data_IF_662504070035
#
_entry.id   IF_662504070035
#
_cell.length_a   1.000
_cell.length_b   1.000
_cell.length_c   1.000
_cell.angle_alpha   90.00
_cell.angle_beta   90.00
_cell.angle_gamma   90.00
#
_symmetry.space_group_name_H-M   'P 1'
#
loop_
_entity.id
_entity.type
_entity.pdbx_description
1 polymer ?
#
# COMPACT_ATOMS: atom_id res chain seq x y z
N UNK A 1 3.86 16.32 35.26
CA UNK A 1 2.97 16.69 36.49
C UNK A 1 1.02 16.72 35.81
N UNK A 2 1.19 16.00 34.85
CA UNK A 2 -0.23 15.95 34.13
C UNK A 2 -0.85 14.64 33.74
N UNK A 3 0.09 13.52 34.07
CA UNK A 3 -0.58 12.43 33.67
C UNK A 3 -0.70 11.22 35.03
N UNK A 4 -0.47 11.89 36.08
CA UNK A 4 -0.91 11.38 37.43
C UNK A 4 -2.27 11.39 38.02
N UNK A 5 -3.16 12.51 37.39
CA UNK A 5 -4.52 12.63 37.45
C UNK A 5 -5.83 11.62 36.68
N UNK A 6 -4.93 11.29 35.43
CA UNK A 6 -6.13 10.33 34.87
C UNK A 6 -6.33 8.62 34.91
N UNK A 7 -5.54 8.21 35.84
CA UNK A 7 -5.47 6.95 36.01
C UNK A 7 -5.15 6.31 37.22
N UNK A 8 -6.47 6.18 38.12
CA UNK A 8 -6.39 5.19 39.03
C UNK A 8 -6.76 3.67 38.61
N UNK A 9 -5.84 2.62 38.32
CA UNK A 9 -6.35 1.45 37.57
C UNK A 9 -7.00 0.62 38.64
N UNK A 10 -8.21 0.66 38.38
CA UNK A 10 -9.29 -0.67 39.88
C UNK A 10 -9.28 -1.42 38.89
N UNK A 11 -9.22 -2.24 37.48
CA UNK A 11 -9.87 -3.31 37.01
C UNK A 11 -9.09 -3.99 35.77
N UNK A 12 -8.71 -5.72 36.20
CA UNK A 12 -8.33 -5.82 34.76
C UNK A 12 -8.32 -5.75 33.42
N UNK A 13 -9.47 -4.84 33.15
CA UNK A 13 -9.65 -4.53 31.83
C UNK A 13 -8.03 -4.01 31.66
N UNK A 14 -8.15 -2.65 32.70
CA UNK A 14 -6.94 -1.39 32.15
C UNK A 14 -5.25 -2.20 31.89
N UNK A 15 -5.40 -3.69 32.32
CA UNK A 15 -3.93 -4.06 32.54
C UNK A 15 -3.81 -4.86 30.96
N UNK A 16 -5.32 -5.72 30.13
CA UNK A 16 -5.30 -5.59 29.14
C UNK A 16 -4.96 -4.19 27.88
N UNK A 17 -5.50 -3.14 28.03
CA UNK A 17 -5.39 -2.35 26.70
C UNK A 17 -3.76 -1.90 26.85
N UNK A 18 -2.51 -2.01 28.05
CA UNK A 18 -1.58 -1.47 28.18
C UNK A 18 -0.95 -2.93 27.61
N UNK A 19 -0.82 -4.11 28.17
CA UNK A 19 -0.69 -5.11 27.17
C UNK A 19 -0.62 -5.52 25.40
N UNK A 20 -1.59 -4.77 24.63
CA UNK A 20 -1.78 -4.36 23.55
C UNK A 20 -1.12 -3.19 23.34
N UNK A 21 -1.22 -2.02 23.87
CA UNK A 21 -0.10 -1.24 23.32
C UNK A 21 1.40 -1.46 23.83
N UNK A 22 1.27 -2.01 24.44
CA UNK A 22 3.29 -3.09 24.78
C UNK A 22 3.86 -4.09 23.45
N UNK A 23 2.41 -4.54 23.11
CA UNK A 23 3.38 -5.20 21.56
C UNK A 23 3.31 -4.38 20.69
N UNK A 24 2.74 -2.94 20.24
CA UNK A 24 2.93 -2.37 19.19
C UNK A 24 3.58 -1.59 19.26
N UNK A 25 4.37 -1.45 20.71
CA UNK A 25 5.90 -0.63 20.61
C UNK A 25 6.72 -1.51 20.48
N UNK A 26 6.52 -3.24 21.57
CA UNK A 26 8.06 -4.13 20.61
C UNK A 26 8.04 -4.57 19.80
N UNK A 27 7.31 -3.89 18.11
CA UNK A 27 7.28 -4.26 16.57
C UNK A 27 8.56 -3.71 15.97
N UNK A 28 8.84 -2.47 16.57
CA UNK A 28 10.29 -1.72 15.93
C UNK A 28 11.38 -2.01 16.50
N UNK A 29 12.12 -2.67 15.74
CA UNK A 29 13.91 -3.47 16.07
C UNK A 29 14.51 -2.46 16.73
N UNK A 30 14.41 -1.24 16.05
CA UNK A 30 15.66 0.29 16.19
C UNK A 30 15.32 0.27 17.61
N UNK A 31 14.17 0.35 18.69
CA UNK A 31 13.70 1.02 19.82
C UNK A 31 14.14 -0.18 20.94
N UNK A 32 13.72 -1.76 20.39
CA UNK A 32 14.19 -2.66 21.72
C UNK A 32 15.36 -2.97 21.87
N UNK A 33 16.69 -2.31 20.98
CA UNK A 33 18.28 -2.27 21.24
C UNK A 33 18.55 -1.79 22.01
N UNK A 34 18.02 -0.52 22.09
CA UNK A 34 18.27 1.06 23.18
C UNK A 34 17.79 1.01 24.39
N UNK A 35 16.42 0.24 24.36
CA UNK A 35 16.14 -0.14 25.67
C UNK A 35 16.35 -1.32 26.80
N UNK A 36 17.08 -2.17 25.97
CA UNK A 36 17.86 -3.12 26.82
C UNK A 36 19.18 -3.28 27.24
N UNK A 37 19.78 -2.08 27.23
CA UNK A 37 21.56 -1.27 27.52
C UNK A 37 20.98 -0.61 28.85
N UNK A 38 19.86 0.22 29.09
CA UNK A 38 19.82 1.01 30.43
C UNK A 38 18.81 1.26 31.39
N UNK A 39 18.37 -1.01 31.31
CA UNK A 39 17.98 -1.10 32.83
C UNK A 39 18.88 -1.59 33.79
N UNK A 40 19.34 -0.10 34.55
CA UNK A 40 19.94 0.06 36.01
C UNK A 40 18.62 -0.41 37.25
N UNK A 41 19.40 -0.92 37.87
CA UNK A 41 19.05 -1.53 39.16
C UNK A 41 18.00 -1.00 39.87
N UNK A 42 17.81 -0.02 40.11
CA UNK A 42 17.21 1.53 40.46
C UNK A 42 16.29 2.12 39.89
N UNK A 43 14.69 1.43 40.51
CA UNK A 43 13.95 1.99 39.86
C UNK A 43 13.36 3.37 39.80
N UNK A 44 13.47 4.25 38.76
CA UNK A 44 13.76 5.57 38.27
C UNK A 44 12.33 5.36 37.00
N UNK A 45 11.40 6.74 37.62
CA UNK A 45 10.50 7.19 36.72
C UNK A 45 10.89 7.22 34.76
N UNK A 46 10.59 6.59 34.27
CA UNK A 46 10.73 6.91 32.80
C UNK A 46 9.93 7.76 32.14
N UNK A 47 10.31 8.99 31.49
CA UNK A 47 9.90 9.58 31.12
C UNK A 47 10.29 9.17 29.42
N UNK A 48 9.07 8.32 28.86
CA UNK A 48 9.47 8.19 27.49
C UNK A 48 9.22 9.52 26.53
N UNK A 49 10.29 9.87 26.40
CA UNK A 49 9.49 11.11 25.54
C UNK A 49 9.66 10.23 23.76
N UNK A 50 8.10 10.04 23.57
CA UNK A 50 7.77 9.66 22.44
C UNK A 50 8.98 11.20 21.49
N UNK A 51 9.95 11.37 20.64
CA UNK A 51 10.64 12.16 19.85
C UNK A 51 9.36 12.16 18.62
N UNK A 52 8.66 13.39 18.75
CA UNK A 52 8.10 13.65 17.63
C UNK A 52 8.55 13.40 16.24
N UNK A 53 8.55 12.09 15.40
CA UNK A 53 9.06 12.31 14.53
C UNK A 53 8.95 13.35 13.87
N UNK A 54 10.20 13.75 12.88
CA UNK A 54 10.40 14.94 12.55
C UNK A 54 9.39 15.19 11.20
N UNK A 55 8.78 15.97 11.47
CA UNK A 55 7.79 15.95 10.22
C UNK A 55 8.11 16.28 9.22
N UNK A 56 8.24 15.15 7.81
CA UNK A 56 9.28 15.48 6.78
C UNK A 56 8.52 16.87 6.20
N UNK A 57 9.23 17.90 5.60
CA UNK A 57 8.78 18.67 4.91
C UNK A 57 9.00 18.58 3.19
N UNK A 58 8.64 19.45 2.62
CA UNK A 58 8.40 18.86 1.06
C UNK A 58 8.71 20.62 0.34
N UNK A 59 9.40 20.23 -1.06
CA UNK A 59 9.66 21.61 -1.97
C UNK A 59 8.11 21.62 -2.48
N UNK A 60 7.61 23.19 -3.10
CA UNK A 60 6.14 23.32 -3.40
C UNK A 60 6.28 22.82 -5.10
N UNK A 61 7.07 22.55 -6.00
CA UNK A 61 7.14 21.93 -7.02
C UNK A 61 6.48 20.24 -6.75
N UNK A 62 5.64 19.75 -7.99
CA UNK A 62 5.16 18.72 -7.69
C UNK A 62 4.96 18.10 -9.39
N UNK A 63 5.28 16.56 -9.59
CA UNK A 63 4.93 16.17 -10.62
C UNK A 63 3.71 15.26 -10.46
N UNK A 64 3.00 15.26 -10.99
CA UNK A 64 1.72 13.95 -11.11
C UNK A 64 1.50 13.40 -12.54
N UNK A 65 1.43 12.06 -11.94
CA UNK A 65 0.76 11.22 -13.26
C UNK A 65 0.05 9.90 -12.18
N UNK A 66 -0.20 9.18 -13.27
CA UNK A 66 -1.54 8.06 -12.66
C UNK A 66 -1.44 6.58 -13.37
N UNK A 67 -1.57 5.54 -12.71
CA UNK A 67 -1.63 4.06 -13.35
C UNK A 67 -2.68 4.12 -13.49
N UNK A 68 -3.53 3.63 -14.73
CA UNK A 68 -4.83 2.90 -15.13
C UNK A 68 -5.65 4.29 -13.97
N UNK A 69 -5.87 5.24 -13.94
CA UNK A 69 -6.58 6.22 -13.19
C UNK A 69 -5.99 6.39 -11.77
N UNK A 70 -5.85 5.95 -11.11
CA UNK A 70 -5.22 5.87 -9.83
C UNK A 70 -3.69 6.81 -10.08
N UNK A 71 -3.62 8.28 -8.86
CA UNK A 71 -2.88 9.01 -9.48
C UNK A 71 -2.41 9.51 -7.90
N UNK A 72 -0.97 9.70 -8.00
CA UNK A 72 -0.22 10.45 -7.03
C UNK A 72 0.68 11.81 -7.79
N UNK A 73 0.72 12.49 -6.50
CA UNK A 73 1.62 13.81 -6.52
C UNK A 73 3.03 13.28 -6.05
N UNK A 74 3.71 13.26 -6.51
CA UNK A 74 5.53 13.46 -6.73
C UNK A 74 6.32 14.79 -5.65
N UNK A 75 6.71 15.17 -4.34
CA UNK A 75 7.48 15.84 -4.30
C UNK A 75 9.06 15.59 -3.89
N UNK A 76 9.79 16.14 -3.80
CA UNK A 76 11.28 16.18 -3.46
C UNK A 76 10.86 16.71 -1.85
N UNK A 77 11.80 16.00 -0.73
CA UNK A 77 12.28 16.97 -0.35
C UNK A 77 12.48 18.36 -0.33
N UNK A 78 11.56 19.47 0.94
CA UNK A 78 12.05 21.13 1.00
C UNK A 78 11.86 21.26 2.14
N UNK A 79 11.77 23.08 2.18
CA UNK A 79 11.54 23.61 3.26
C UNK A 79 10.01 24.41 3.02
N UNK A 80 9.06 24.35 1.45
CA UNK A 80 8.53 25.20 2.00
C UNK A 80 6.90 24.83 2.36
N UNK A 81 6.33 23.19 2.91
CA UNK A 81 5.63 22.90 3.53
C UNK A 81 5.96 21.58 4.34
N UNK A 82 4.85 21.58 5.26
CA UNK A 82 5.24 20.13 5.83
C UNK A 82 4.21 18.74 5.84
N UNK A 83 4.85 17.38 5.48
CA UNK A 83 3.80 16.73 5.13
C UNK A 83 3.39 16.02 6.40
N UNK A 84 2.62 17.17 7.04
CA UNK A 84 1.51 16.46 8.11
C UNK A 84 0.20 15.96 7.80
N UNK A 85 -0.73 15.43 8.30
CA UNK A 85 -1.79 14.88 8.13
C UNK A 85 -2.67 15.84 7.98
N UNK A 86 -2.72 17.03 8.30
CA UNK A 86 -3.24 18.36 7.96
C UNK A 86 -2.87 18.79 6.03
N UNK A 87 -1.89 18.96 6.38
CA UNK A 87 -1.13 19.09 5.01
C UNK A 87 -1.34 18.39 4.38
N UNK A 88 -1.50 17.08 3.87
CA UNK A 88 -1.26 15.73 3.02
C UNK A 88 -3.04 15.82 2.71
N UNK A 89 -3.69 15.83 3.86
CA UNK A 89 -5.61 16.21 3.26
C UNK A 89 -5.69 17.65 2.61
N UNK A 90 -4.86 18.57 2.89
CA UNK A 90 -5.62 19.44 1.88
C UNK A 90 -4.72 19.57 0.36
N UNK A 91 -3.76 19.31 0.33
CA UNK A 91 -2.58 18.84 -0.98
C UNK A 91 -3.05 17.61 -1.59
N UNK A 92 -4.14 16.66 -0.96
CA UNK A 92 -5.15 16.08 -2.06
C UNK A 92 -6.22 16.28 -2.40
N UNK A 93 -7.23 16.76 -1.74
CA UNK A 93 -8.26 17.96 -1.43
C UNK A 93 -8.43 17.87 -3.36
N UNK A 94 -9.46 17.18 -3.78
CA UNK A 94 -9.56 17.00 -5.28
C UNK A 94 -10.16 18.21 -5.78
N UNK A 95 -11.17 19.05 -4.65
CA UNK A 95 -11.73 20.90 -5.10
C UNK A 95 -10.97 21.49 -4.25
N UNK A 96 -9.84 21.53 -3.39
CA UNK A 96 -9.14 22.86 -2.66
C UNK A 96 -8.08 22.91 -3.02
N UNK A 97 -7.01 21.53 -3.08
CA UNK A 97 -5.78 21.55 -3.66
C UNK A 97 -5.83 20.93 -4.96
N UNK A 98 -4.18 20.38 -5.47
CA UNK A 98 -4.28 20.04 -6.42
C UNK A 98 -4.96 18.48 -6.65
N UNK A 99 -4.91 17.71 -5.51
CA UNK A 99 -6.13 16.71 -5.70
C UNK A 99 -5.34 15.31 -6.23
N UNK A 100 -4.79 14.50 -5.04
CA UNK A 100 -4.60 12.89 -5.68
C UNK A 100 -5.22 11.80 -4.95
N UNK A 101 -4.82 10.65 -5.12
CA UNK A 101 -5.12 9.20 -4.12
C UNK A 101 -4.02 9.30 -3.36
N UNK A 102 -2.88 9.95 -3.57
CA UNK A 102 -1.51 10.00 -2.42
C UNK A 102 -0.28 10.95 -2.60
N UNK A 103 0.85 10.63 -2.42
CA UNK A 103 1.58 11.68 -2.30
C UNK A 103 3.10 10.34 -2.38
N UNK A 104 4.07 10.79 -2.87
CA UNK A 104 5.34 10.29 -2.74
C UNK A 104 6.47 11.50 -2.63
N UNK A 105 6.79 11.10 -1.88
CA UNK A 105 7.78 11.91 -1.25
C UNK A 105 9.21 11.46 -1.16
N UNK A 106 10.08 12.19 -2.19
CA UNK A 106 11.56 12.04 -2.52
C UNK A 106 12.13 12.42 -1.82
N UNK A 107 12.84 11.57 -0.34
CA UNK A 107 13.94 11.93 0.23
C UNK A 107 15.11 12.48 -0.42
N UNK A 108 15.82 11.68 -1.07
CA UNK A 108 16.90 12.37 -1.43
C UNK A 108 17.41 11.89 -2.96
N UNK A 109 17.45 13.05 -3.92
CA UNK A 109 17.61 12.39 -5.37
C UNK A 109 18.71 11.66 -5.91
N UNK A 110 19.90 12.12 -4.91
CA UNK A 110 21.05 12.22 -5.01
C UNK A 110 21.77 10.25 -4.99
N UNK A 111 20.99 9.76 -3.56
CA UNK A 111 21.62 8.81 -2.97
C UNK A 111 20.89 7.56 -3.46
N UNK A 112 21.70 6.09 -3.56
CA UNK A 112 20.90 4.73 -4.22
C UNK A 112 21.24 4.06 -3.27
N UNK A 113 20.40 2.85 -2.93
CA UNK A 113 18.89 2.82 -3.34
C UNK A 113 18.40 4.57 -3.31
N UNK A 114 17.39 5.14 -3.53
CA UNK A 114 16.58 5.90 -3.56
C UNK A 114 15.64 5.88 -2.73
N UNK A 115 15.62 6.71 -1.69
CA UNK A 115 14.93 6.74 -0.03
C UNK A 115 13.45 7.33 -0.23
N UNK A 116 12.45 6.90 -0.23
CA UNK A 116 10.81 8.04 -0.16
C UNK A 116 9.99 7.39 0.45
N UNK A 117 9.14 7.78 0.94
CA UNK A 117 7.75 7.64 2.01
C UNK A 117 6.68 7.94 0.84
N UNK A 118 5.39 7.19 1.46
CA UNK A 118 4.38 7.39 0.89
C UNK A 118 2.94 7.63 1.23
N UNK A 119 2.12 8.19 1.81
CA UNK A 119 1.16 8.64 2.72
C UNK A 119 -0.48 9.23 1.27
N UNK A 120 -1.12 8.16 2.14
CA UNK A 120 -2.33 8.07 1.78
C UNK A 120 -3.00 9.54 2.17
N UNK A 121 -4.69 9.89 1.33
CA UNK A 121 -4.97 11.46 1.39
C UNK A 121 -5.03 11.94 2.71
N UNK A 122 -5.56 10.50 3.85
CA UNK A 122 -6.25 11.00 5.06
C UNK A 122 -4.51 11.59 5.68
N UNK A 123 -3.55 11.28 5.32
CA UNK A 123 -2.34 11.84 6.12
C UNK A 123 -1.48 10.96 6.37
N UNK A 124 -2.15 9.68 6.66
CA UNK A 124 -1.45 8.21 7.14
C UNK A 124 -0.40 7.62 5.81
N UNK A 125 0.37 7.47 6.48
CA UNK A 125 2.00 6.86 6.04
C UNK A 125 1.68 5.47 5.90
N UNK A 126 2.23 4.90 4.63
CA UNK A 126 1.84 3.39 4.58
C UNK A 126 2.96 3.17 3.33
N UNK A 127 3.41 1.21 3.59
CA UNK A 127 4.34 0.99 3.28
C UNK A 127 5.24 1.26 1.66
N UNK A 128 3.90 0.85 0.89
CA UNK A 128 3.99 0.53 -0.31
C UNK A 128 2.90 0.57 -1.15
N UNK A 129 3.13 1.33 -2.49
CA UNK A 129 1.67 0.94 -3.55
C UNK A 129 2.66 0.50 -5.06
N UNK A 130 1.83 -0.18 -5.83
CA UNK A 130 2.58 -0.49 -6.76
C UNK A 130 2.69 0.45 -8.06
N UNK A 131 1.40 1.31 -8.34
CA UNK A 131 0.83 2.66 -8.83
C UNK A 131 2.36 3.72 -8.28
N UNK A 132 2.51 3.98 -7.09
CA UNK A 132 2.97 5.17 -6.15
C UNK A 132 4.81 4.76 -7.11
N UNK A 133 5.21 3.30 -6.78
CA UNK A 133 6.45 3.06 -7.66
C UNK A 133 6.67 3.59 -8.73
N UNK A 134 5.72 2.89 -9.57
CA UNK A 134 5.77 3.27 -11.01
C UNK A 134 5.76 4.80 -11.52
N UNK A 135 5.00 5.11 -10.70
CA UNK A 135 4.96 6.81 -11.17
C UNK A 135 5.73 7.92 -10.77
N UNK A 136 6.39 7.42 -8.94
CA UNK A 136 8.30 7.88 -8.67
C UNK A 136 9.56 7.37 -9.99
N UNK A 137 9.31 6.02 -10.74
CA UNK A 137 9.99 5.68 -11.70
C UNK A 137 9.51 6.64 -13.02
N UNK A 138 8.62 7.16 -13.21
CA UNK A 138 8.79 7.99 -14.47
C UNK A 138 8.81 9.48 -14.40
N UNK A 139 8.66 9.40 -12.71
CA UNK A 139 9.24 11.02 -12.40
C UNK A 139 11.00 10.76 -12.88
N UNK A 140 11.48 9.99 -12.03
CA UNK A 140 13.04 10.10 -11.93
C UNK A 140 13.56 10.05 -13.54
N UNK A 141 13.24 9.38 -14.47
CA UNK A 141 13.14 8.99 -16.13
C UNK A 141 13.52 10.39 -16.33
N UNK A 142 11.86 11.15 -16.60
CA UNK A 142 11.85 12.31 -17.05
C UNK A 142 12.83 13.54 -16.67
N UNK A 143 13.23 13.26 -15.38
CA UNK A 143 14.27 14.15 -14.47
C UNK A 143 15.51 14.03 -15.12
N UNK A 144 16.02 12.62 -15.63
CA UNK A 144 17.28 12.15 -16.30
C UNK A 144 17.94 11.45 -15.08
N UNK A 145 17.18 11.32 -13.62
CA UNK A 145 18.19 10.60 -12.78
C UNK A 145 18.18 9.02 -12.70
N UNK A 146 17.32 8.74 -13.86
CA UNK A 146 17.49 7.02 -14.24
C UNK A 146 17.76 7.00 -15.55
N UNK A 147 18.02 6.10 -16.30
CA UNK A 147 17.88 5.29 -17.83
C UNK A 147 17.22 4.07 -18.35
N UNK A 148 17.74 3.31 -19.06
CA UNK A 148 17.43 2.23 -19.06
C UNK A 148 17.48 1.28 -18.43
N UNK A 149 18.15 1.17 -17.54
CA UNK A 149 18.82 0.09 -16.20
C UNK A 149 18.41 -0.11 -14.83
N UNK A 150 17.72 -1.19 -14.59
CA UNK A 150 17.10 -0.93 -13.43
C UNK A 150 17.62 -0.43 -12.47
N UNK A 151 16.61 0.13 -11.34
CA UNK A 151 17.27 0.95 -10.23
C UNK A 151 16.56 0.79 -9.24
N UNK A 152 16.76 0.72 -7.92
CA UNK A 152 16.70 0.82 -6.79
C UNK A 152 15.72 1.65 -5.97
N UNK A 153 14.74 1.37 -5.33
CA UNK A 153 14.20 2.35 -4.12
C UNK A 153 14.18 1.93 -3.03
N UNK A 154 14.42 2.53 -1.69
CA UNK A 154 14.06 2.34 -0.22
C UNK A 154 12.97 3.02 0.32
N UNK A 155 11.43 2.01 0.90
CA UNK A 155 10.21 2.45 0.76
C UNK A 155 10.19 1.43 2.55
N UNK A 156 9.35 2.01 3.28
CA UNK A 156 8.49 1.61 4.36
C UNK A 156 9.97 0.48 4.98
N UNK A 157 11.63 0.38 5.18
CA UNK A 157 12.29 -0.36 5.05
C UNK A 157 13.15 -1.71 4.52
N UNK A 158 11.89 -1.39 3.10
CA UNK A 158 12.62 -2.40 2.05
C UNK A 158 13.36 -1.53 0.95
N UNK A 159 13.69 -2.54 0.09
CA UNK A 159 14.51 -2.65 -1.29
C UNK A 159 13.60 -2.73 -2.27
N UNK A 160 13.39 -2.02 -3.59
CA UNK A 160 12.55 -2.62 -4.60
C UNK A 160 12.90 -2.35 -5.60
N UNK A 161 13.32 -3.17 -6.51
CA UNK A 161 14.05 -2.69 -7.90
C UNK A 161 12.33 -2.05 -9.07
N UNK A 162 13.28 -1.37 -9.63
CA UNK A 162 12.48 -0.72 -10.40
C UNK A 162 13.01 -0.61 -12.20
N UNK A 163 11.92 -0.71 -12.93
CA UNK A 163 12.88 -0.44 -14.34
C UNK A 163 11.99 0.36 -15.48
N UNK A 164 12.31 1.31 -15.73
CA UNK A 164 11.97 2.13 -17.30
C UNK A 164 11.81 1.72 -18.16
N UNK A 165 11.13 0.82 -19.00
CA UNK A 165 10.77 0.00 -20.11
C UNK A 165 10.85 0.45 -20.99
N UNK A 166 12.19 1.25 -22.14
CA UNK A 166 12.12 2.04 -22.91
C UNK A 166 11.89 3.48 -23.08
N UNK A 167 12.24 4.35 -24.13
CA UNK A 167 12.02 5.94 -24.21
C UNK A 167 10.27 5.98 -23.85
N UNK A 168 9.74 7.14 -23.22
CA UNK A 168 8.52 7.57 -22.99
C UNK A 168 7.77 7.82 -24.56
N UNK A 169 6.70 7.82 -24.68
CA UNK A 169 5.73 7.90 -26.05
C UNK A 169 4.68 8.75 -25.50
N UNK A 170 4.74 9.98 -26.00
CA UNK A 170 3.72 11.46 -25.25
C UNK A 170 3.48 11.16 -23.82
N UNK A 171 4.54 10.74 -23.21
CA UNK A 171 4.45 10.97 -21.61
C UNK A 171 3.81 10.05 -21.14
N UNK A 172 3.76 8.61 -21.80
CA UNK A 172 3.05 7.60 -21.32
C UNK A 172 4.52 6.80 -21.25
N UNK A 173 4.72 6.17 -19.81
CA UNK A 173 5.84 5.39 -19.42
C UNK A 173 5.23 3.77 -19.23
N UNK A 174 6.39 3.02 -19.96
CA UNK A 174 5.89 1.35 -19.16
C UNK A 174 7.22 1.24 -18.10
N UNK A 175 6.46 1.40 -17.03
CA UNK A 175 7.34 0.65 -15.61
C UNK A 175 7.32 -0.79 -15.09
N UNK A 176 8.05 -1.56 -14.92
CA UNK A 176 8.31 -2.66 -14.41
C UNK A 176 8.44 -2.33 -12.74
N UNK A 177 8.10 -3.28 -11.96
CA UNK A 177 8.34 -2.82 -10.47
C UNK A 177 8.20 -4.42 -9.95
N UNK A 178 9.79 -4.61 -8.79
CA UNK A 178 9.00 -6.13 -8.69
C UNK A 178 8.90 -6.08 -6.50
N UNK A 179 7.86 -6.69 -7.27
CA UNK A 179 6.97 -6.62 -5.71
C UNK A 179 6.89 -7.43 -4.71
N UNK A 180 8.29 -8.50 -5.21
CA UNK A 180 8.69 -9.47 -3.57
C UNK A 180 7.81 -10.55 -4.13
N UNK A 181 8.42 -12.28 -3.35
CA UNK A 181 7.38 -12.58 -3.07
C UNK A 181 5.88 -12.80 -2.22
N UNK A 182 5.24 -13.50 -3.08
CA UNK A 182 4.14 -13.24 -2.95
C UNK A 182 3.62 -14.82 -1.19
N UNK A 183 3.06 -14.10 -0.63
CA UNK A 183 2.95 -15.01 0.49
C UNK A 183 1.17 -15.49 0.43
N UNK A 184 0.84 -16.91 1.05
CA UNK A 184 -0.36 -17.63 0.80
C UNK A 184 -0.52 -18.05 2.15
N UNK A 185 -1.82 -18.28 2.06
CA UNK A 185 -2.33 -19.01 3.19
C UNK A 185 -2.89 -18.13 4.31
N UNK A 186 -3.97 -18.15 5.25
CA UNK A 186 -4.36 -17.77 6.11
C UNK A 186 -3.53 -17.21 7.24
N UNK A 187 -2.54 -17.42 7.09
CA UNK A 187 -1.34 -16.90 8.15
C UNK A 187 -0.95 -15.56 7.65
N UNK A 188 -0.40 -15.92 6.33
CA UNK A 188 0.03 -14.75 5.21
C UNK A 188 -0.86 -12.89 5.43
N UNK A 189 -2.15 -13.61 5.64
CA UNK A 189 -3.14 -12.11 5.87
C UNK A 189 -4.16 -12.49 7.02
N UNK A 190 -3.34 -12.50 7.95
CA UNK A 190 -4.12 -12.29 9.26
C UNK A 190 -5.68 -12.96 9.68
N UNK A 191 -5.68 -14.12 8.67
CA UNK A 191 -7.34 -15.02 8.45
C UNK A 191 -7.23 -15.93 9.69
N UNK A 192 -8.13 -16.09 10.61
CA UNK A 192 -8.24 -17.02 11.18
C UNK A 192 -8.40 -18.36 10.51
N UNK A 193 -7.28 -19.61 10.13
CA UNK A 193 -7.77 -20.83 9.95
C UNK A 193 -8.85 -21.49 10.15
N UNK A 194 -9.46 -21.54 11.86
CA UNK A 194 -10.58 -21.89 12.37
C UNK A 194 -11.89 -21.52 11.18
N UNK A 195 -11.96 -20.76 10.50
CA UNK A 195 -12.77 -19.87 10.18
C UNK A 195 -13.80 -20.82 8.92
N UNK A 196 -12.21 -21.24 7.97
CA UNK A 196 -12.26 -22.06 6.97
C UNK A 196 -12.75 -22.91 6.89
N UNK A 197 -13.63 -23.93 6.05
CA UNK A 197 -14.11 -25.19 6.27
C UNK A 197 -12.93 -26.22 5.51
N UNK A 198 -12.95 -27.52 5.23
CA UNK A 198 -12.27 -28.19 4.37
C UNK A 198 -11.54 -27.79 3.35
N UNK A 199 -12.61 -27.30 2.52
CA UNK A 199 -12.44 -27.05 1.39
C UNK A 199 -12.31 -25.50 0.89
N UNK A 200 -11.81 -24.90 1.88
CA UNK A 200 -11.17 -23.36 1.76
C UNK A 200 -12.35 -22.60 1.79
N UNK A 201 -13.84 -22.87 2.20
CA UNK A 201 -15.16 -21.99 2.01
C UNK A 201 -15.35 -20.96 3.07
N UNK A 202 -15.43 -19.63 3.07
CA UNK A 202 -15.50 -18.61 4.06
C UNK A 202 -16.99 -18.70 3.98
N UNK A 203 -17.73 -19.05 5.45
CA UNK A 203 -19.26 -18.70 5.15
C UNK A 203 -19.63 -17.27 5.32
N UNK A 204 -20.23 -16.99 4.30
CA UNK A 204 -20.78 -15.51 3.94
C UNK A 204 -22.27 -15.33 4.46
N UNK A 205 -23.32 -16.54 5.19
CA UNK A 205 -24.23 -17.00 5.40
C UNK A 205 -25.16 -16.89 4.54
N UNK A 206 -26.08 -16.17 4.00
CA UNK A 206 -27.09 -15.76 2.63
C UNK A 206 -26.42 -15.81 1.53
N UNK A 207 -24.85 -15.39 1.64
CA UNK A 207 -24.26 -15.43 0.50
C UNK A 207 -23.77 -16.25 -0.15
N UNK A 208 -23.65 -17.00 0.62
CA UNK A 208 -23.31 -18.66 0.60
C UNK A 208 -21.58 -18.80 0.96
N UNK A 209 -21.14 -19.88 0.71
CA UNK A 209 -19.90 -20.12 1.26
C UNK A 209 -18.72 -20.04 -0.03
N UNK A 210 -17.76 -18.96 -0.45
CA UNK A 210 -17.21 -19.50 -1.52
C UNK A 210 -15.67 -19.87 -1.07
N UNK A 211 -14.97 -20.34 -1.96
CA UNK A 211 -13.58 -20.74 -1.61
C UNK A 211 -13.16 -19.70 -1.89
N UNK A 212 -11.92 -19.30 -0.82
CA UNK A 212 -11.13 -18.09 -0.25
C UNK A 212 -10.02 -18.48 -0.87
N UNK A 213 -8.97 -17.79 -1.30
CA UNK A 213 -8.21 -18.39 -1.67
C UNK A 213 -6.88 -16.83 -0.91
N UNK A 214 -6.28 -17.10 0.07
CA UNK A 214 -5.35 -15.86 0.83
C UNK A 214 -4.49 -16.02 0.14
N UNK A 215 -4.15 -14.51 -0.50
CA UNK A 215 -2.55 -14.08 -0.47
C UNK A 215 -2.29 -13.06 -0.07
N UNK A 216 -0.90 -12.94 0.04
CA UNK A 216 -0.56 -11.17 0.69
C UNK A 216 0.92 -10.73 -0.63
N UNK A 217 0.90 -9.84 -0.64
CA UNK A 217 1.66 -8.83 -1.47
C UNK A 217 1.83 -7.57 -0.45
N UNK A 218 2.29 -7.90 0.08
CA UNK A 218 2.65 -7.09 1.62
C UNK A 218 1.29 -6.54 2.09
N UNK A 219 0.26 -6.41 1.42
CA UNK A 219 -0.91 -6.45 1.95
C UNK A 219 -2.25 -7.61 2.09
N UNK A 220 -2.87 -7.67 2.84
CA UNK A 220 -4.14 -9.44 2.18
C UNK A 220 -5.07 -9.03 1.72
N UNK A 221 -5.36 -10.14 0.86
CA UNK A 221 -5.81 -10.18 -0.04
C UNK A 221 -6.94 -11.70 -0.24
N UNK A 222 -8.02 -11.56 -0.89
CA UNK A 222 -9.15 -12.73 -0.45
C UNK A 222 -9.40 -13.02 -1.73
N UNK A 223 -8.68 -13.69 -2.73
CA UNK A 223 -9.05 -13.81 -4.16
C UNK A 223 -10.23 -15.27 -4.38
N UNK A 224 -10.96 -14.89 -5.33
CA UNK A 224 -12.13 -15.93 -5.24
C UNK A 224 -11.97 -16.29 -6.74
N UNK A 225 -12.14 -17.16 -7.12
CA UNK A 225 -12.36 -18.11 -8.53
C UNK A 225 -14.14 -18.65 -8.61
N UNK A 226 -15.31 -17.67 -8.79
CA UNK A 226 -16.32 -18.42 -9.09
C UNK A 226 -17.10 -19.57 -10.33
N UNK A 227 -17.29 -20.12 -9.38
CA UNK A 227 -17.81 -21.48 -10.61
C UNK A 227 -18.67 -20.61 -11.94
N UNK A 228 -19.32 -19.49 -11.86
CA UNK A 228 -20.08 -18.98 -12.00
C UNK A 228 -19.70 -17.71 -12.61
N UNK A 229 -19.42 -17.31 -13.71
CA UNK A 229 -18.79 -15.63 -13.35
C UNK A 229 -19.59 -15.02 -13.70
N UNK A 230 -20.11 -13.82 -12.73
CA UNK A 230 -21.27 -12.74 -12.32
C UNK A 230 -20.53 -11.43 -12.25
N UNK A 231 -20.93 -10.48 -12.80
CA UNK A 231 -19.88 -8.91 -12.90
C UNK A 231 -20.96 -8.55 -11.30
N UNK A 232 -21.91 -9.05 -10.83
CA UNK A 232 -22.78 -8.34 -9.87
C UNK A 232 -22.16 -9.15 -8.32
N UNK A 233 -21.18 -10.22 -9.01
CA UNK A 233 -20.30 -11.11 -7.55
C UNK A 233 -19.51 -10.32 -6.47
N UNK A 234 -19.07 -9.04 -7.42
CA UNK A 234 -18.18 -8.26 -6.92
C UNK A 234 -18.91 -7.33 -5.22
N UNK A 235 -20.11 -6.57 -5.65
CA UNK A 235 -20.76 -5.99 -4.99
C UNK A 235 -21.51 -7.08 -4.20
N UNK A 236 -21.90 -8.46 -4.07
CA UNK A 236 -22.43 -9.04 -3.02
C UNK A 236 -21.40 -9.71 -1.93
N UNK A 237 -20.54 -10.35 -2.34
CA UNK A 237 -19.67 -10.71 -1.46
C UNK A 237 -18.29 -9.79 -1.15
N UNK A 238 -17.78 -8.95 -1.59
CA UNK A 238 -16.86 -8.02 -1.55
C UNK A 238 -17.01 -7.45 -0.61
N UNK A 239 -18.16 -6.37 0.16
CA UNK A 239 -17.95 -5.93 1.29
C UNK A 239 -18.35 -6.84 2.42
N UNK A 240 -18.74 -8.01 2.59
CA UNK A 240 -18.52 -8.92 3.47
C UNK A 240 -17.22 -9.60 3.58
N UNK A 241 -16.44 -9.83 2.81
CA UNK A 241 -15.60 -10.88 3.08
C UNK A 241 -14.46 -9.35 3.35
N UNK A 242 -14.36 -8.31 2.94
CA UNK A 242 -13.44 -7.07 3.12
C UNK A 242 -13.85 -6.80 4.57
N UNK A 243 -14.94 -7.26 5.39
CA UNK A 243 -14.51 -6.87 6.67
C UNK A 243 -15.14 -7.82 7.55
N UNK A 244 -14.93 -9.34 6.93
CA UNK A 244 -15.20 -10.16 7.82
C UNK A 244 -14.20 -10.24 8.97
N UNK A 245 -15.10 -10.90 9.69
CA UNK A 245 -14.34 -11.28 11.29
C UNK A 245 -13.21 -11.63 11.47
N UNK A 246 -13.36 -13.04 10.65
CA UNK A 246 -11.99 -13.73 10.26
C UNK A 246 -10.63 -13.43 10.04
N UNK A 247 -10.79 -12.07 9.41
CA UNK A 247 -9.68 -11.58 8.70
C UNK A 247 -9.37 -10.04 9.98
N UNK A 248 -8.38 -10.14 10.73
CA UNK A 248 -7.95 -9.43 12.10
C UNK A 248 -7.91 -8.06 11.54
N UNK A 249 -7.03 -7.47 10.26
CA UNK A 249 -7.37 -6.54 10.08
C UNK A 249 -8.16 -5.75 8.78
N UNK A 250 -9.31 -6.77 8.67
CA UNK A 250 -9.87 -6.61 7.19
C UNK A 250 -8.81 -7.43 6.07
N UNK A 251 -10.03 -7.27 4.16
CA UNK A 251 -8.92 -8.00 3.70
C UNK A 251 -9.40 -7.20 2.26
N UNK A 252 -8.72 -6.74 1.24
CA UNK A 252 -9.11 -6.62 -0.49
C UNK A 252 -9.21 -7.86 -0.80
N UNK A 253 -10.47 -7.86 -1.71
CA UNK A 253 -11.25 -8.73 -2.38
C UNK A 253 -11.33 -8.81 -3.75
N UNK A 254 -10.82 -10.05 -4.35
CA UNK A 254 -10.88 -9.84 -5.78
C UNK A 254 -11.87 -11.19 -6.31
N UNK A 255 -12.73 -11.03 -7.39
CA UNK A 255 -13.61 -12.02 -7.94
C UNK A 255 -13.13 -12.14 -9.43
N UNK A 256 -12.03 -13.25 -9.28
CA UNK A 256 -11.19 -13.00 -10.47
C UNK A 256 -11.38 -14.51 -11.50
N UNK A 257 -11.41 -15.00 -12.78
CA UNK A 257 -11.39 -15.49 -13.36
C UNK A 257 -10.12 -15.85 -14.63
N UNK A 258 -9.60 -16.87 -15.00
CA UNK A 258 -9.35 -17.54 -15.86
C UNK A 258 -9.39 -17.34 -16.99
N UNK A 259 -9.04 -16.35 -18.22
CA UNK A 259 -9.25 -16.58 -19.89
C UNK A 259 -8.49 -17.46 -20.27
N UNK A 260 -8.82 -17.72 -21.70
CA UNK A 260 -7.73 -18.20 -22.60
C UNK A 260 -6.29 -17.91 -22.72
N UNK A 261 -5.63 -18.73 -22.83
CA UNK A 261 -4.03 -18.12 -22.84
C UNK A 261 -3.75 -17.86 -21.43
N UNK A 262 -2.83 -16.74 -21.40
CA UNK A 262 -2.15 -16.20 -20.11
C UNK A 262 -3.05 -15.11 -19.74
N UNK A 263 -4.24 -14.55 -19.97
CA UNK A 263 -5.02 -13.41 -19.36
C UNK A 263 -5.94 -14.12 -18.66
N UNK A 264 -5.94 -13.45 -17.23
CA UNK A 264 -6.93 -13.66 -16.37
C UNK A 264 -7.96 -11.78 -16.26
N UNK A 265 -8.83 -12.16 -15.67
CA UNK A 265 -10.23 -10.85 -15.40
C UNK A 265 -9.94 -10.88 -13.98
N UNK A 266 -10.75 -9.56 -13.35
CA UNK A 266 -10.59 -9.36 -12.11
C UNK A 266 -11.44 -8.36 -11.66
N UNK A 267 -12.43 -8.54 -11.25
CA UNK A 267 -13.63 -7.88 -10.34
C UNK A 267 -12.69 -7.12 -8.57
N UNK A 268 -12.48 -5.80 -8.71
CA UNK A 268 -11.88 -5.50 -7.01
C UNK A 268 -12.52 -4.53 -6.08
N UNK A 269 -12.67 -4.72 -5.66
CA UNK A 269 -13.31 -4.69 -3.68
C UNK A 269 -11.95 -4.38 -2.40
N UNK A 270 -11.37 -3.07 -2.87
CA UNK A 270 -10.09 -2.47 -1.86
C UNK A 270 -11.28 -2.21 -0.57
N UNK A 271 -10.38 -2.91 0.46
CA UNK A 271 -10.56 -2.66 1.90
C UNK A 271 -10.12 -0.91 2.10
N UNK A 272 -11.55 -1.08 2.91
CA UNK A 272 -11.95 0.76 3.34
C UNK A 272 -11.81 1.96 2.23
N UNK A 273 -12.02 1.14 1.06
CA UNK A 273 -12.57 2.17 -0.13
C UNK A 273 -13.48 1.90 -1.00
N UNK A 274 -13.55 0.49 -1.24
CA UNK A 274 -15.22 -0.35 -1.96
C UNK A 274 -14.51 -0.58 -3.49
N UNK A 275 -15.40 -0.94 -4.43
CA UNK A 275 -15.61 -1.13 -5.81
C UNK A 275 -14.37 -0.21 -6.06
N UNK A 276 -13.46 -0.46 -6.82
CA UNK A 276 -11.86 0.15 -7.95
C UNK A 276 -11.94 -0.75 -8.72
N UNK A 277 -11.55 0.12 -10.24
CA UNK A 277 -11.14 -0.06 -10.89
C UNK A 277 -9.84 -0.65 -11.62
N UNK A 278 -8.89 -0.28 -10.79
CA UNK A 278 -7.93 -1.03 -11.37
C UNK A 278 -7.08 -0.67 -9.70
N UNK A 279 -5.68 -1.95 -9.65
CA UNK A 279 -5.21 -2.21 -8.56
C UNK A 279 -4.01 -3.02 -8.88
N UNK A 280 -2.82 -2.40 -8.55
CA UNK A 280 -1.78 -3.41 -9.08
C UNK A 280 -1.38 -4.45 -8.01
N UNK A 281 -1.61 -4.25 -6.80
CA UNK A 281 -1.13 -5.56 -5.77
C UNK A 281 -2.16 -6.32 -5.82
N UNK A 282 -4.31 -5.92 -6.15
CA UNK A 282 -5.32 -6.80 -6.60
C UNK A 282 -4.50 -7.71 -7.60
N UNK A 283 -4.40 -7.23 -9.10
CA UNK A 283 -3.79 -8.08 -10.06
C UNK A 283 -2.43 -8.72 -9.81
N UNK A 284 -1.66 -8.86 -8.78
CA UNK A 284 -0.23 -9.44 -8.65
C UNK A 284 -1.03 -11.25 -7.62
N UNK A 285 -2.25 -10.33 -6.59
CA UNK A 285 -2.80 -11.06 -5.60
C UNK A 285 -3.64 -13.02 -6.67
N UNK A 286 -4.15 -11.86 -8.00
CA UNK A 286 -4.87 -12.51 -9.06
C UNK A 286 -4.18 -13.71 -9.48
N UNK A 287 -3.00 -13.19 -9.88
CA UNK A 287 -2.14 -14.06 -10.78
C UNK A 287 -1.12 -15.05 -10.01
N UNK A 288 -1.00 -14.81 -8.48
CA UNK A 288 -0.44 -15.74 -7.53
C UNK A 288 -1.17 -16.48 -7.04
N UNK A 289 -2.42 -16.16 -6.84
CA UNK A 289 -3.73 -17.18 -6.63
C UNK A 289 -4.32 -18.02 -7.83
N UNK A 290 -3.90 -17.69 -8.95
CA UNK A 290 -4.45 -18.47 -10.45
C UNK A 290 -3.00 -19.71 -10.21
N UNK A 291 -1.99 -18.75 -10.63
CA UNK A 291 -0.58 -20.28 -10.29
C UNK A 291 -1.01 -21.06 -8.76
N UNK A 292 -0.84 -20.88 -7.49
CA UNK A 292 -1.10 -21.45 -6.57
C UNK A 292 -2.44 -22.34 -6.54
N UNK A 293 -3.44 -22.08 -6.86
CA UNK A 293 -4.65 -22.92 -6.95
C UNK A 293 -4.61 -24.08 -8.31
N UNK A 294 -3.29 -23.80 -9.06
CA UNK A 294 -2.91 -24.53 -10.34
C UNK A 294 -4.22 -24.29 -11.21
N UNK A 295 -4.68 -23.44 -11.21
CA UNK A 295 -5.36 -23.14 -12.56
C UNK A 295 -4.64 -22.44 -13.51
N UNK A 296 -3.11 -22.04 -13.60
CA UNK A 296 -2.30 -21.50 -14.57
C UNK A 296 -0.85 -22.00 -13.96
N UNK A 297 -0.18 -22.36 -14.81
CA UNK A 297 1.73 -22.38 -14.72
C UNK A 297 1.82 -21.00 -14.44
N UNK A 298 3.08 -20.99 -13.50
CA UNK A 298 3.65 -19.93 -13.33
C UNK A 298 3.93 -19.81 -14.78
N UNK A 299 4.17 -18.15 -14.72
CA UNK A 299 4.54 -17.65 -16.53
C UNK A 299 3.70 -15.81 -16.35
N UNK A 300 4.02 -15.24 -17.48
CA UNK A 300 3.82 -13.91 -17.32
C UNK A 300 2.05 -14.03 -17.42
N UNK A 301 0.75 -12.80 -17.34
CA UNK A 301 -0.01 -12.66 -17.12
C UNK A 301 -0.27 -11.37 -17.67
N UNK A 302 -1.92 -11.50 -18.63
CA UNK A 302 -2.30 -9.94 -18.75
C UNK A 302 -3.63 -10.21 -17.82
N UNK A 303 -3.72 -9.53 -16.66
CA UNK A 303 -4.78 -9.50 -15.69
C UNK A 303 -5.09 -7.34 -16.39
N UNK A 304 -6.80 -8.22 -16.33
CA UNK A 304 -7.71 -6.98 -17.31
C UNK A 304 -8.36 -6.80 -16.04
N UNK A 305 -8.60 -5.81 -15.75
CA UNK A 305 -9.64 -5.07 -14.48
C UNK A 305 -10.33 -4.28 -15.95
N UNK A 306 -11.67 -3.20 -14.85
CA UNK A 306 -12.19 -2.83 -15.59
C UNK A 306 -11.93 -1.59 -15.73
N UNK A 307 -10.54 -0.33 -15.24
CA UNK A 307 -9.55 0.17 -15.32
C UNK A 307 -8.49 0.21 -16.72
N UNK A 308 -8.19 -0.90 -16.89
CA UNK A 308 -7.44 -1.11 -17.80
C UNK A 308 -6.57 -2.63 -17.50
N UNK A 309 -5.22 -2.78 -18.03
CA UNK A 309 -4.67 -3.79 -17.76
C UNK A 309 -3.49 -4.41 -17.30
N UNK A 310 -2.79 -4.67 -16.81
CA UNK A 310 -1.55 -4.86 -15.81
C UNK A 310 -0.51 -6.28 -16.46
N UNK A 311 0.49 -6.34 -16.54
CA UNK A 311 1.31 -7.36 -16.85
C UNK A 311 2.13 -8.26 -15.40
N UNK A 312 1.54 -9.11 -15.39
CA UNK A 312 2.11 -9.53 -14.11
C UNK A 312 3.11 -10.78 -14.06
N UNK A 313 4.26 -10.85 -13.79
CA UNK A 313 4.64 -12.09 -14.26
C UNK A 313 4.79 -12.53 -12.93
N UNK A 314 4.89 -13.92 -12.93
CA UNK A 314 4.86 -15.07 -11.18
C UNK A 314 5.73 -16.30 -11.91
N UNK A 315 6.90 -16.58 -10.88
CA UNK A 315 7.89 -17.48 -11.16
C UNK A 315 7.15 -18.49 -10.32
N UNK A 316 7.85 -20.03 -10.45
CA UNK A 316 7.82 -20.88 -9.63
C UNK A 316 7.89 -20.49 -8.31
N UNK A 317 8.86 -20.06 -7.84
CA UNK A 317 9.16 -19.36 -6.34
C UNK A 317 8.24 -18.66 -5.79
N UNK A 318 6.88 -18.25 -6.76
CA UNK A 318 6.08 -16.69 -6.40
C UNK A 318 6.79 -15.92 -5.85
N UNK A 319 8.07 -15.33 -6.72
CA UNK A 319 8.35 -14.10 -7.01
C UNK A 319 7.35 -13.26 -7.91
N UNK A 320 7.29 -11.96 -7.89
CA UNK A 320 6.11 -11.11 -8.42
C UNK A 320 6.90 -10.13 -9.08
N UNK A 321 6.62 -9.52 -10.47
CA UNK A 321 6.97 -8.57 -11.15
C UNK A 321 5.80 -8.16 -11.72
N UNK A 322 5.38 -6.41 -11.14
CA UNK A 322 4.57 -6.12 -11.91
C UNK A 322 4.72 -4.94 -12.95
N UNK A 323 4.00 -5.01 -13.97
CA UNK A 323 4.42 -4.03 -15.17
C UNK A 323 2.96 -3.37 -15.85
N UNK A 324 3.10 -2.26 -15.68
CA UNK A 324 2.10 -1.46 -16.15
C UNK A 324 2.36 -0.12 -16.80
N UNK A 325 1.53 0.84 -17.13
CA UNK A 325 1.35 1.89 -18.07
C UNK A 325 1.75 2.96 -16.83
N UNK A 326 2.15 4.14 -16.96
CA UNK A 326 2.26 5.66 -16.06
C UNK A 326 2.24 6.46 -17.66
N UNK A 327 0.99 7.19 -16.81
CA UNK A 327 0.36 8.85 -17.75
C UNK A 327 1.31 9.56 -17.27
N UNK A 328 2.01 10.34 -17.61
CA UNK A 328 2.92 11.94 -17.16
C UNK A 328 1.35 12.94 -17.30
N UNK A 329 0.70 13.60 -15.90
CA UNK A 329 -0.25 14.21 -16.18
C UNK A 329 0.47 15.69 -16.46
N UNK A 330 0.46 16.54 -15.12
CA UNK A 330 1.27 17.68 -15.36
C UNK A 330 2.61 17.79 -13.92
N UNK A 331 3.16 18.87 -14.58
CA UNK A 331 4.53 19.46 -13.36
C UNK A 331 3.44 20.77 -13.10
N UNK A 332 3.79 21.26 -11.81
CA UNK A 332 3.29 22.18 -11.39
C UNK A 332 4.02 22.85 -9.75
N UNK A 333 3.62 23.83 -9.08
CA UNK A 333 4.02 24.84 -8.17
C UNK A 333 3.07 24.67 -7.15
N UNK A 334 2.83 24.57 -6.11
CA UNK A 334 1.70 24.94 -5.04
C UNK A 334 2.49 26.50 -4.92
N UNK A 335 1.64 27.56 -4.90
CA UNK A 335 1.31 28.77 -5.11
C UNK A 335 2.07 29.07 -3.39
N UNK A 336 2.53 30.81 -3.59
CA UNK A 336 3.41 30.79 -2.39
C UNK A 336 2.05 31.30 -1.04
N UNK A 337 0.76 31.83 -1.35
CA UNK A 337 -0.58 31.92 -0.65
C UNK A 337 -1.05 30.46 0.03
N UNK A 338 -0.84 29.27 -1.26
CA UNK A 338 -1.42 27.93 -0.46
C UNK A 338 -0.36 27.19 0.74
N UNK A 339 1.06 27.77 -0.08
CA UNK A 339 2.19 26.95 0.70
C UNK A 339 1.99 28.11 2.51
N UNK A 340 1.60 28.55 2.86
CA UNK A 340 1.54 29.82 3.38
C UNK A 340 0.28 29.59 4.44
N UNK A 341 -0.64 29.04 3.55
CA UNK A 341 -1.98 28.40 4.25
C UNK A 341 -1.58 27.11 5.21
N UNK A 342 -1.27 26.13 4.36
CA UNK A 342 -0.11 24.86 4.82
C UNK A 342 0.07 24.89 5.99
N UNK A 343 1.31 26.06 5.90
CA UNK A 343 2.31 26.40 7.53
C UNK A 343 1.30 27.08 8.46
N UNK A 344 0.13 27.76 8.61
CA UNK A 344 -0.52 28.91 9.09
C UNK A 344 -1.98 27.95 9.84
N UNK A 345 -2.28 26.62 9.31
CA UNK A 345 -3.06 25.62 9.75
C UNK A 345 -2.57 25.28 10.99
N UNK A 346 -1.54 24.92 11.90
CA UNK A 346 -0.85 24.88 13.03
C UNK A 346 -0.92 25.74 14.12
N UNK A 347 -1.62 27.29 13.48
CA UNK A 347 -1.84 27.89 15.06
C UNK A 347 -3.23 28.04 15.90
#
# INVERSE_FOLDING_TARGET
>A
MALRELYSFNSFLDAIVLRKAWRAIVFIPSVAHELENDLGEDGGEFEVTLSARDTARASSAFFRGHGLGNDYLVFETGDDWALDAEGITAVCDRWQGPGSDGIVLLLDRTSRPFPLRMFNPDGSEFERSGNGLRILAAYLAREGLVGGEPFDVSVGGDTVELHVLGPPERGLYNVSAEMGRAGHGPDAVGLDPGALDSDQRLDLGECGSPIVYPVSIGNPHAVVFPAEWKRELIDEIGPKISVHPAFADGTNVQVARVLAGRTLEALIWERGVGPTSASGTSACAVAAAAVKSGRAEPDQFEVRMEGGSLEVSVTAEMQITLTGPVQEVATGSLTAGFTEFLRSSRA
#
